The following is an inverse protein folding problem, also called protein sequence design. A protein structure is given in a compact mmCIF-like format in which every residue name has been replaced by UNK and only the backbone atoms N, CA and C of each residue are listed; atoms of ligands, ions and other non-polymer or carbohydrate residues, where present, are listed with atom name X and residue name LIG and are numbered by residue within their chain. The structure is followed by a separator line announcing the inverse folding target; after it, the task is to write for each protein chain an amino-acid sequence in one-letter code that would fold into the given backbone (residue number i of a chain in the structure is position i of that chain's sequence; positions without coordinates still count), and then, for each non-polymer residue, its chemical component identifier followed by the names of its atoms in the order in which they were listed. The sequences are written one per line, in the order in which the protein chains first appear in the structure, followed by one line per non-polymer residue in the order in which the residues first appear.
data_IF_609483484808
#
_entry.id   IF_609483484808
#
_cell.length_a   1.000
_cell.length_b   1.000
_cell.length_c   1.000
_cell.angle_alpha   90.00
_cell.angle_beta   90.00
_cell.angle_gamma   90.00
#
_symmetry.space_group_name_H-M   'P 1'
#
loop_
_entity.id
_entity.type
_entity.pdbx_description
1 polymer ?
#
# COMPACT_ATOMS: atom_id res chain seq x y z
N UNK A 1 -21.43 -11.00 -16.82
CA UNK A 1 -20.11 -10.45 -16.33
C UNK A 1 -20.06 -11.02 -14.75
N UNK A 2 -19.51 -11.83 -14.72
CA UNK A 2 -19.27 -11.55 -13.08
C UNK A 2 -18.62 -10.40 -12.26
N UNK A 3 -18.53 -9.38 -12.07
CA UNK A 3 -17.72 -8.52 -11.29
C UNK A 3 -17.76 -8.94 -9.46
N UNK A 4 -16.47 -10.04 -9.47
CA UNK A 4 -15.92 -10.63 -8.12
C UNK A 4 -15.81 -8.98 -7.61
N UNK A 5 -16.88 -8.56 -6.72
CA UNK A 5 -16.96 -7.65 -5.97
C UNK A 5 -16.14 -8.15 -4.13
N UNK A 6 -14.93 -7.91 -4.83
CA UNK A 6 -13.79 -7.87 -3.32
C UNK A 6 -14.36 -7.76 -1.37
N UNK A 7 -15.28 -8.60 -1.18
CA UNK A 7 -15.86 -8.40 -0.15
C UNK A 7 -14.89 -8.08 1.15
N UNK A 8 -13.85 -7.62 0.83
CA UNK A 8 -12.79 -7.49 1.57
C UNK A 8 -12.36 -5.46 1.22
N UNK A 9 -12.47 -4.83 2.43
CA UNK A 9 -12.20 -3.88 2.32
C UNK A 9 -10.97 -3.34 2.94
N UNK A 10 -10.41 -2.04 2.04
CA UNK A 10 -9.06 -1.17 3.19
C UNK A 10 -8.80 -0.18 2.87
N UNK A 11 -9.07 0.56 3.93
CA UNK A 11 -8.61 1.93 4.15
C UNK A 11 -7.65 2.19 4.95
N UNK A 12 -6.83 3.42 4.51
CA UNK A 12 -6.05 4.35 5.52
C UNK A 12 -5.98 5.72 5.70
N UNK A 13 -5.36 5.77 6.63
CA UNK A 13 -5.70 7.30 7.20
C UNK A 13 -3.95 7.80 7.84
N UNK A 14 -3.11 8.39 7.24
CA UNK A 14 -2.23 9.51 7.27
C UNK A 14 -2.01 10.19 8.50
N UNK A 15 -1.35 10.38 9.52
CA UNK A 15 -1.01 11.33 10.21
C UNK A 15 -0.42 12.30 10.49
N UNK A 16 -1.17 13.53 10.40
CA UNK A 16 -0.58 14.39 9.71
C UNK A 16 0.19 14.62 8.42
N UNK A 17 -0.61 14.23 7.21
CA UNK A 17 -0.47 14.15 5.77
C UNK A 17 0.24 15.37 5.49
N UNK A 18 1.08 15.59 4.65
CA UNK A 18 2.49 16.39 4.17
C UNK A 18 2.01 16.00 2.68
N UNK A 19 2.48 17.44 1.98
CA UNK A 19 2.91 17.86 0.54
C UNK A 19 3.62 16.95 0.23
N UNK A 20 5.06 16.71 0.57
CA UNK A 20 6.24 16.34 0.88
C UNK A 20 6.51 15.91 2.31
N UNK A 21 7.72 14.89 1.81
CA UNK A 21 8.23 13.27 2.63
C UNK A 21 10.03 13.97 2.11
N UNK A 22 10.75 14.13 3.23
CA UNK A 22 11.94 13.85 2.64
C UNK A 22 12.48 12.73 3.54
N UNK A 23 13.79 12.10 2.98
CA UNK A 23 14.41 11.06 3.37
C UNK A 23 14.65 10.89 5.13
N UNK A 24 14.60 9.49 5.42
CA UNK A 24 14.38 9.19 6.88
C UNK A 24 13.02 9.87 7.46
N UNK A 25 12.24 10.37 6.54
CA UNK A 25 10.65 11.11 7.67
C UNK A 25 10.24 9.91 7.86
N UNK A 26 9.47 9.71 9.07
CA UNK A 26 8.18 8.49 9.94
C UNK A 26 7.37 9.07 9.92
N UNK A 27 6.86 8.37 8.77
CA UNK A 27 4.94 8.00 8.53
C UNK A 27 4.14 7.31 9.21
N UNK A 28 3.72 7.89 9.63
CA UNK A 28 2.73 7.46 11.05
C UNK A 28 1.14 7.14 10.49
N UNK A 29 0.12 6.26 11.07
CA UNK A 29 -1.01 6.46 10.37
C UNK A 29 -1.75 5.00 11.13
N UNK A 30 -2.88 4.56 10.27
CA UNK A 30 -3.96 3.51 10.70
C UNK A 30 -4.27 3.04 9.31
N UNK A 31 -4.51 2.02 9.30
CA UNK A 31 -5.34 1.09 8.63
C UNK A 31 -6.55 0.05 8.78
N UNK A 32 -7.35 0.59 8.03
CA UNK A 32 -8.65 -0.37 8.22
C UNK A 32 -8.95 -1.49 7.54
N UNK A 33 -9.28 -2.51 7.92
CA UNK A 33 -9.52 -3.74 7.40
C UNK A 33 -11.04 -4.30 7.43
N UNK A 34 -11.69 -3.80 6.53
CA UNK A 34 -12.92 -4.15 6.79
C UNK A 34 -14.11 -5.10 5.90
N UNK A 35 -14.43 -6.67 6.57
CA UNK A 35 -15.36 -7.70 6.02
C UNK A 35 -16.85 -7.49 5.62
N UNK A 36 -16.61 -7.09 4.77
CA UNK A 36 -18.27 -6.88 4.50
C UNK A 36 -19.06 -8.30 3.69
N UNK A 37 -18.16 -9.63 4.15
CA UNK A 37 -18.73 -11.04 4.06
C UNK A 37 -19.89 -11.38 5.24
N UNK A 38 -20.76 -12.05 4.58
CA UNK A 38 -21.60 -13.29 5.39
C UNK A 38 -20.69 -14.01 6.21
N UNK A 39 -19.37 -14.58 5.63
CA UNK A 39 -18.32 -15.23 6.27
C UNK A 39 -17.35 -14.99 6.50
N UNK A 40 -16.11 -15.32 7.56
CA UNK A 40 -15.18 -14.86 8.12
C UNK A 40 -14.22 -14.91 6.74
N UNK A 41 -12.62 -14.62 6.62
CA UNK A 41 -11.75 -14.11 6.05
C UNK A 41 -10.87 -14.70 6.59
N UNK A 42 -9.71 -15.33 6.32
CA UNK A 42 -8.44 -15.60 6.39
C UNK A 42 -7.71 -14.54 5.49
N UNK A 43 -7.00 -13.52 7.06
CA UNK A 43 -6.14 -12.31 6.42
C UNK A 43 -4.60 -13.51 6.07
N UNK A 44 -3.85 -13.44 4.39
CA UNK A 44 -2.50 -14.04 4.61
C UNK A 44 -2.04 -12.43 4.71
N UNK A 45 -1.81 -11.47 4.28
CA UNK A 45 -0.97 -10.47 4.67
C UNK A 45 -1.73 -9.23 4.48
N UNK A 46 -0.87 -8.26 5.16
CA UNK A 46 -1.34 -6.51 5.26
C UNK A 46 0.23 -6.32 5.03
N UNK A 47 0.46 -5.36 4.41
CA UNK A 47 1.53 -5.02 4.42
C UNK A 47 1.39 -3.67 3.22
N UNK A 48 2.31 -2.55 3.86
CA UNK A 48 1.96 -0.83 2.96
C UNK A 48 3.56 -1.03 2.20
N UNK A 49 3.30 -0.72 0.78
CA UNK A 49 4.54 -0.90 -0.55
C UNK A 49 4.54 0.73 -0.62
N UNK A 50 5.73 0.99 -0.47
CA UNK A 50 6.20 2.30 -1.02
C UNK A 50 6.47 2.49 -2.79
N UNK A 51 5.76 2.74 -3.60
CA UNK A 51 6.26 2.82 -5.23
C UNK A 51 6.33 4.09 -5.40
N UNK A 52 7.40 3.98 -6.57
CA UNK A 52 7.73 5.68 -7.24
C UNK A 52 6.71 5.13 -8.79
N UNK A 53 5.85 6.29 -8.72
CA UNK A 53 5.09 6.20 -10.16
C UNK A 53 5.60 7.45 -10.76
N UNK A 54 5.56 7.22 -11.83
CA UNK A 54 6.40 8.09 -13.06
C UNK A 54 5.72 8.57 -14.28
N UNK A 55 5.09 8.91 -15.12
CA UNK A 55 4.83 8.81 -16.93
C UNK A 55 6.04 10.04 -17.39
N UNK A 56 6.27 8.83 -18.30
CA UNK A 56 7.40 9.15 -19.03
C UNK A 56 6.31 9.42 -20.85
N UNK A 57 6.37 10.72 -20.83
CA UNK A 57 6.03 10.87 -22.68
C UNK A 57 6.95 11.07 -23.46
N UNK A 58 6.80 10.27 -24.65
CA UNK A 58 8.33 10.11 -25.34
C UNK A 58 7.32 10.49 -26.97
N UNK A 59 7.92 11.67 -27.00
CA UNK A 59 7.46 12.73 -28.64
C UNK A 59 6.16 12.76 -28.69
N UNK A 60 6.29 14.25 -28.95
CA UNK A 60 4.81 15.42 -29.41
C UNK A 60 3.82 15.04 -30.42
N UNK A 61 3.84 14.03 -31.45
CA UNK A 61 3.52 13.59 -32.35
C UNK A 61 2.12 11.90 -32.14
N UNK A 62 2.52 11.34 -31.30
CA UNK A 62 1.82 9.84 -30.39
C UNK A 62 2.56 10.29 -29.05
N UNK A 63 0.92 10.33 -28.75
CA UNK A 63 0.87 10.05 -27.22
C UNK A 63 1.11 8.66 -26.66
N UNK A 64 1.84 8.16 -26.49
CA UNK A 64 2.26 6.77 -25.84
C UNK A 64 2.89 7.16 -23.93
N UNK A 65 1.91 7.01 -23.16
CA UNK A 65 2.06 7.17 -22.40
C UNK A 65 2.30 5.96 -21.78
N UNK A 66 3.77 5.97 -21.14
CA UNK A 66 4.40 4.70 -20.55
C UNK A 66 4.27 5.22 -18.92
N UNK A 67 3.24 4.34 -18.38
CA UNK A 67 3.54 4.41 -16.78
C UNK A 67 4.60 3.26 -16.10
N UNK A 68 5.61 3.88 -15.82
CA UNK A 68 6.24 3.35 -14.48
C UNK A 68 6.06 3.09 -13.43
N UNK A 69 5.80 1.76 -12.80
CA UNK A 69 5.34 1.94 -10.84
C UNK A 69 6.62 0.74 -10.69
N UNK A 70 7.55 1.40 -9.66
CA UNK A 70 8.67 0.64 -8.59
C UNK A 70 8.29 0.63 -7.36
N UNK A 71 8.06 -0.47 -6.96
CA UNK A 71 8.17 -0.64 -5.78
C UNK A 71 9.55 -1.01 -4.98
N UNK A 72 10.01 0.05 -4.27
CA UNK A 72 11.19 0.53 -3.48
C UNK A 72 10.98 -0.20 -1.99
N UNK A 73 9.93 -0.05 -1.11
CA UNK A 73 10.22 -0.59 -0.08
C UNK A 73 8.82 -0.96 0.35
N UNK A 74 8.83 -2.25 1.53
CA UNK A 74 7.64 -3.17 1.64
C UNK A 74 7.89 -3.28 3.07
N UNK A 75 6.96 -3.03 4.13
CA UNK A 75 6.30 -2.96 5.53
C UNK A 75 4.93 -3.63 5.68
N UNK A 76 5.78 -5.07 6.46
CA UNK A 76 4.49 -5.95 6.98
C UNK A 76 3.89 -5.68 7.84
N UNK A 77 2.33 -5.33 7.97
CA UNK A 77 1.77 -5.25 9.83
C UNK A 77 1.40 -6.37 9.94
N UNK A 78 0.59 -7.46 8.96
CA UNK A 78 0.32 -8.78 9.12
C UNK A 78 0.62 -10.03 8.43
N UNK A 79 0.87 -11.39 9.22
CA UNK A 79 1.79 -12.11 8.17
C UNK A 79 0.58 -13.27 8.14
N UNK A 80 0.06 -13.73 9.41
CA UNK A 80 -1.75 -14.24 9.29
C UNK A 80 -2.43 -13.66 10.28
N UNK A 81 -3.65 -13.31 9.61
CA UNK A 81 -4.81 -13.58 10.68
C UNK A 81 -6.08 -13.40 10.10
N UNK A 82 -7.27 -13.21 10.90
CA UNK A 82 -8.36 -13.49 10.57
C UNK A 82 -9.31 -12.03 10.90
N UNK A 83 -10.51 -12.36 9.91
CA UNK A 83 -11.24 -11.13 10.21
C UNK A 83 -12.59 -11.49 10.22
N UNK A 84 -13.34 -11.28 11.07
CA UNK A 84 -15.06 -11.81 11.35
C UNK A 84 -15.80 -11.27 9.44
N UNK A 85 -16.58 -11.97 9.55
CA UNK A 85 -17.75 -11.52 8.82
C UNK A 85 -18.56 -10.14 9.49
N UNK A 86 -18.82 -8.70 8.77
CA UNK A 86 -18.83 -7.80 9.06
C UNK A 86 -18.17 -7.11 10.40
N UNK A 87 -16.71 -7.46 10.14
CA UNK A 87 -15.86 -6.80 11.08
C UNK A 87 -15.36 -5.92 10.80
N UNK A 88 -14.78 -4.86 11.41
CA UNK A 88 -13.40 -3.84 11.22
C UNK A 88 -12.48 -3.80 11.80
N UNK A 89 -11.35 -4.27 10.98
CA UNK A 89 -9.87 -4.20 12.00
C UNK A 89 -8.61 -3.10 11.94
N UNK A 90 -8.59 -2.50 13.08
CA UNK A 90 -7.57 -1.42 12.97
C UNK A 90 -6.10 -1.99 12.93
N UNK A 91 -4.92 -1.51 12.49
CA UNK A 91 -3.77 -1.81 12.43
C UNK A 91 -2.74 -0.52 12.16
N UNK A 92 -2.44 -0.02 13.48
CA UNK A 92 -1.61 1.24 13.72
C UNK A 92 -0.45 0.68 12.62
N UNK A 93 0.49 2.00 12.14
CA UNK A 93 1.85 1.55 11.41
C UNK A 93 2.17 3.15 11.66
N UNK A 94 3.60 2.43 11.39
CA UNK A 94 4.91 3.81 11.71
C UNK A 94 5.95 3.11 10.88
N UNK A 95 6.26 4.01 9.80
CA UNK A 95 7.19 3.17 8.65
C UNK A 95 8.13 4.87 8.23
N UNK A 96 9.52 3.95 8.22
CA UNK A 96 10.71 5.39 8.23
C UNK A 96 11.08 4.88 6.37
N UNK A 97 10.70 6.36 5.63
CA UNK A 97 10.57 6.62 4.16
C UNK A 97 12.37 6.64 4.18
N UNK A 98 12.88 5.37 3.42
CA UNK A 98 14.17 5.29 3.31
C UNK A 98 14.32 5.65 1.71
N UNK A 99 15.46 7.14 1.77
CA UNK A 99 15.74 7.44 0.46
C UNK A 99 15.79 5.72 -0.77
N UNK A 100 15.15 6.17 -1.59
CA UNK A 100 15.10 5.35 -3.11
C UNK A 100 16.09 4.42 -3.46
N UNK A 101 17.40 4.97 -2.95
CA UNK A 101 18.51 3.96 -3.33
C UNK A 101 18.36 2.45 -2.62
N UNK A 102 17.69 1.80 -3.19
CA UNK A 102 17.38 0.09 -3.00
C UNK A 102 18.97 -0.12 -2.77
N UNK A 103 18.95 -0.67 -1.54
CA UNK A 103 19.73 -1.35 -1.08
C UNK A 103 20.65 -2.46 -1.99
N UNK A 104 21.32 -2.65 -2.86
CA UNK A 104 22.34 -3.49 -3.46
C UNK A 104 22.69 -4.57 -2.30
N UNK A 105 21.89 -5.72 -2.05
CA UNK A 105 22.23 -6.91 -0.97
C UNK A 105 23.47 -6.86 -1.76
N UNK A 106 24.66 -6.56 -1.36
CA UNK A 106 25.96 -7.10 -0.94
C UNK A 106 25.87 -8.82 -0.84
N UNK A 107 25.78 -9.67 -1.58
CA UNK A 107 25.97 -10.76 -1.34
C UNK A 107 27.94 -11.17 -0.69
#
# INVERSE_FOLDING_TARGET
MKIALTKVHVRYEINNERSKVEPFDEIEGKIYVTNNSDSDKKLKELYIDLVEEYVESVNRADIDRNFMKNSFQQYFLVTKGFIKAGEEQEYDFKITFLNGKREKEKK
#
